data_IF_250316094849
#
_entry.id   IF_250316094849
#
_cell.length_a   1.000
_cell.length_b   1.000
_cell.length_c   1.000
_cell.angle_alpha   90.00
_cell.angle_beta   90.00
_cell.angle_gamma   90.00
#
_symmetry.space_group_name_H-M   'P 1'
#
loop_
_entity.id
_entity.type
_entity.pdbx_description
1 polymer ?
#
# COMPACT_ATOMS: atom_id res chain seq x y z
N UNK A 1 3.74 -34.05 7.32
CA UNK A 1 3.05 -32.97 8.28
C UNK A 1 4.05 -31.74 8.03
N UNK A 2 3.04 -31.26 6.87
CA UNK A 2 3.61 -30.03 6.37
C UNK A 2 3.75 -29.01 7.74
N UNK A 3 4.80 -28.39 7.84
CA UNK A 3 5.39 -27.33 9.20
C UNK A 3 4.58 -26.04 8.97
N UNK A 4 4.22 -26.02 10.23
CA UNK A 4 3.21 -24.54 10.66
C UNK A 4 4.13 -23.47 9.70
N UNK A 5 3.41 -22.88 9.10
CA UNK A 5 3.87 -21.78 8.16
C UNK A 5 3.91 -20.12 9.42
N UNK A 6 4.68 -20.40 10.19
CA UNK A 6 4.47 -18.89 11.07
C UNK A 6 3.74 -17.64 10.56
N UNK A 7 2.35 -17.78 10.96
CA UNK A 7 1.58 -16.30 10.88
C UNK A 7 2.19 -14.88 10.75
N UNK A 8 3.11 -14.50 10.40
CA UNK A 8 3.58 -13.27 10.07
C UNK A 8 3.00 -12.28 9.04
N UNK A 9 2.50 -11.04 9.64
CA UNK A 9 2.13 -9.79 9.40
C UNK A 9 3.34 -8.80 8.92
N UNK A 10 4.40 -9.38 8.54
CA UNK A 10 5.38 -8.34 8.09
C UNK A 10 5.15 -7.56 6.53
N UNK A 11 4.22 -8.32 5.74
CA UNK A 11 3.82 -7.83 4.50
C UNK A 11 3.37 -6.95 4.63
N UNK A 12 1.51 -7.25 4.86
CA UNK A 12 0.92 -6.08 5.53
C UNK A 12 1.85 -4.90 6.05
N UNK A 13 2.53 -5.15 6.99
CA UNK A 13 3.11 -3.66 7.82
C UNK A 13 3.92 -2.75 7.13
N UNK A 14 4.86 -3.67 5.95
CA UNK A 14 5.62 -3.04 5.18
C UNK A 14 4.84 -2.11 4.19
N UNK A 15 3.57 -3.04 3.46
CA UNK A 15 2.18 -2.38 2.68
C UNK A 15 2.23 -1.22 3.22
N UNK A 16 1.75 -1.30 4.38
CA UNK A 16 1.29 -0.10 5.38
C UNK A 16 2.24 1.21 5.01
N UNK A 17 3.53 1.10 5.62
CA UNK A 17 4.56 1.51 5.93
C UNK A 17 5.12 2.51 4.44
N UNK A 18 4.79 1.91 3.29
CA UNK A 18 4.81 2.24 2.34
C UNK A 18 4.00 3.40 1.91
N UNK A 19 2.54 3.39 1.98
CA UNK A 19 1.60 4.24 2.36
C UNK A 19 1.67 5.30 3.04
N UNK A 20 2.37 5.22 4.08
CA UNK A 20 2.61 6.44 5.27
C UNK A 20 3.48 7.40 4.68
N UNK A 21 4.96 6.54 4.43
CA UNK A 21 6.16 7.23 3.27
C UNK A 21 5.45 7.94 2.03
N UNK A 22 4.76 7.27 1.28
CA UNK A 22 4.15 7.36 -0.10
C UNK A 22 3.18 9.30 0.45
N UNK A 23 2.07 9.04 1.16
CA UNK A 23 1.33 10.03 1.92
C UNK A 23 2.74 11.38 3.11
N UNK A 24 3.76 10.87 3.30
CA UNK A 24 4.55 11.86 3.68
C UNK A 24 4.99 12.60 2.65
N UNK A 25 5.30 12.20 1.52
CA UNK A 25 6.07 12.55 0.44
C UNK A 25 4.89 13.69 -0.35
N UNK A 26 3.85 13.41 -0.40
CA UNK A 26 2.65 14.52 -0.87
C UNK A 26 2.35 15.26 0.23
N UNK A 27 2.77 15.28 1.54
CA UNK A 27 2.22 16.36 2.21
C UNK A 27 3.72 17.17 2.16
N UNK A 28 4.73 16.99 2.41
CA UNK A 28 6.01 17.78 1.73
C UNK A 28 5.79 18.85 0.90
N UNK A 29 5.55 17.87 -0.41
CA UNK A 29 5.57 18.69 -1.58
C UNK A 29 4.15 19.37 -2.11
N UNK A 30 3.20 19.25 -1.00
CA UNK A 30 2.29 19.78 -1.14
C UNK A 30 0.78 18.98 -1.31
N UNK A 31 0.14 18.52 -0.34
CA UNK A 31 -0.38 17.25 -0.59
C UNK A 31 -1.95 17.77 -1.99
N UNK A 32 -2.50 19.02 -2.27
CA UNK A 32 -3.55 19.20 -3.04
C UNK A 32 -3.21 19.29 -4.40
N UNK A 33 -1.19 19.63 -4.65
CA UNK A 33 -0.84 19.11 -6.02
C UNK A 33 -0.82 17.91 -6.34
N UNK A 34 -0.85 16.75 -5.21
CA UNK A 34 -0.32 15.28 -5.37
C UNK A 34 1.06 15.28 -5.51
N UNK A 35 1.71 14.14 -5.52
CA UNK A 35 3.10 13.46 -5.79
C UNK A 35 3.13 12.27 -6.64
N UNK A 36 3.81 12.62 -7.70
CA UNK A 36 3.77 11.13 -9.12
C UNK A 36 5.03 9.94 -7.70
N UNK A 37 6.05 11.04 -7.19
CA UNK A 37 6.57 10.11 -6.40
C UNK A 37 6.01 9.00 -4.94
N UNK A 38 5.58 9.89 -4.23
CA UNK A 38 4.69 9.85 -3.31
C UNK A 38 3.14 8.42 -3.51
N UNK A 39 2.78 8.64 -5.21
CA UNK A 39 1.88 8.11 -5.34
C UNK A 39 2.29 6.49 -6.02
N UNK A 40 3.62 6.67 -6.64
CA UNK A 40 4.38 5.42 -6.91
C UNK A 40 4.65 4.42 -5.78
N UNK A 41 5.45 5.28 -4.76
CA UNK A 41 5.58 4.44 -3.75
C UNK A 41 4.87 3.87 -3.04
N UNK A 42 3.90 4.91 -2.69
CA UNK A 42 2.49 4.06 -1.82
C UNK A 42 1.65 2.61 -2.58
N UNK A 43 1.82 2.89 -3.67
CA UNK A 43 1.20 1.97 -4.99
C UNK A 43 2.81 0.91 -5.23
N UNK A 44 3.63 0.83 -4.73
CA UNK A 44 4.40 -0.33 -4.69
C UNK A 44 3.90 -0.90 -3.96
N UNK A 45 3.33 -0.38 -2.70
CA UNK A 45 2.77 -1.22 -1.38
C UNK A 45 1.79 -2.46 -1.62
N UNK A 46 1.20 -2.27 -2.61
CA UNK A 46 0.29 -3.30 -2.94
C UNK A 46 1.27 -4.74 -3.16
N UNK A 47 2.44 -4.51 -3.82
CA UNK A 47 3.43 -5.75 -4.08
C UNK A 47 3.48 -6.69 -2.43
N UNK A 48 3.93 -6.02 -1.65
CA UNK A 48 3.82 -6.59 -0.45
C UNK A 48 2.83 -7.17 0.21
N UNK A 49 1.88 -6.41 0.29
CA UNK A 49 0.39 -6.89 0.45
C UNK A 49 -0.44 -7.82 -0.24
N UNK A 50 -0.30 -8.16 -1.50
CA UNK A 50 -0.55 -9.57 -2.20
C UNK A 50 0.21 -10.33 -1.56
N UNK A 51 1.52 -10.37 -1.47
CA UNK A 51 2.57 -11.66 -0.65
C UNK A 51 1.85 -12.04 0.99
N UNK A 52 1.19 -10.86 1.22
CA UNK A 52 0.63 -11.13 2.80
C UNK A 52 -0.66 -11.89 2.96
N UNK A 53 -1.47 -11.49 1.42
CA UNK A 53 -2.42 -12.40 1.18
C UNK A 53 -2.46 -13.80 0.86
N UNK A 54 -1.55 -13.96 0.17
CA UNK A 54 -1.13 -15.12 -0.34
C UNK A 54 -0.90 -16.00 0.80
N UNK A 55 0.02 -15.90 1.53
CA UNK A 55 0.38 -16.28 3.17
C UNK A 55 -0.79 -16.57 3.62
N UNK A 56 -1.82 -15.70 3.56
CA UNK A 56 -3.02 -15.30 4.98
C UNK A 56 -3.78 -16.88 4.03
N UNK A 57 -3.65 -16.61 2.97
CA UNK A 57 -4.70 -17.85 2.51
C UNK A 57 -3.92 -19.14 2.80
N UNK A 58 -2.69 -19.32 2.69
CA UNK A 58 -2.19 -20.58 2.90
C UNK A 58 -2.50 -21.31 4.56
N UNK A 59 -2.08 -20.29 5.33
CA UNK A 59 -2.36 -20.78 6.84
C UNK A 59 -3.92 -20.70 7.12
N UNK A 60 -4.71 -20.33 6.19
CA UNK A 60 -6.27 -20.55 6.47
C UNK A 60 -6.23 -18.92 7.07
N UNK A 61 -5.56 -18.10 7.62
CA UNK A 61 -5.86 -16.77 8.99
C UNK A 61 -6.68 -15.56 8.30
N UNK A 62 -8.09 -15.28 8.98
CA UNK A 62 -8.70 -14.65 8.72
C UNK A 62 -7.95 -13.28 8.49
N UNK A 63 -7.26 -13.07 9.85
CA UNK A 63 -6.48 -11.77 10.15
C UNK A 63 -5.64 -11.22 9.22
N UNK A 64 -4.73 -12.19 9.17
CA UNK A 64 -3.52 -11.99 7.46
C UNK A 64 -3.86 -11.64 6.55
N UNK A 65 -5.35 -12.70 6.00
CA UNK A 65 -5.89 -11.71 4.90
C UNK A 65 -6.70 -10.75 5.15
N UNK A 66 -7.38 -10.48 5.96
CA UNK A 66 -8.18 -9.48 5.79
C UNK A 66 -7.02 -8.19 6.07
N UNK A 67 -6.12 -8.13 6.82
CA UNK A 67 -5.16 -7.37 7.10
C UNK A 67 -4.47 -6.47 5.49
N UNK A 68 -4.67 -7.57 4.78
CA UNK A 68 -3.52 -7.63 3.61
C UNK A 68 -4.33 -7.11 2.36
N UNK A 69 -5.98 -7.43 2.69
CA UNK A 69 -6.96 -6.80 1.22
C UNK A 69 -6.52 -5.20 2.03
N UNK A 70 -6.52 -4.80 3.61
CA UNK A 70 -7.10 -3.55 3.53
C UNK A 70 -5.58 -2.50 3.24
N UNK A 71 -4.19 -3.59 3.12
CA UNK A 71 -2.97 -2.65 2.76
C UNK A 71 -3.21 -2.87 1.53
N UNK A 72 -3.60 -3.53 0.28
CA UNK A 72 -4.27 -3.27 -0.77
C UNK A 72 -4.99 -2.41 -1.02
N UNK A 73 -6.01 -2.27 -0.67
CA UNK A 73 -6.75 -0.66 -1.01
C UNK A 73 -6.23 0.11 -0.08
N UNK A 74 -5.28 0.05 0.52
CA UNK A 74 -4.74 1.71 1.18
C UNK A 74 -3.78 2.22 -0.11
N UNK A 75 -2.78 0.90 -0.24
CA UNK A 75 -1.92 1.62 -1.47
C UNK A 75 -2.44 2.04 -2.62
N UNK A 76 -3.52 1.23 -2.87
CA UNK A 76 -4.54 2.12 -4.43
C UNK A 76 -4.99 2.45 -4.08
N UNK A 77 -5.71 3.22 -2.83
CA UNK A 77 -6.43 4.45 -2.81
C UNK A 77 -5.56 5.32 -1.94
N UNK A 78 -4.19 5.56 -1.64
CA UNK A 78 -3.43 6.61 -1.45
C UNK A 78 -2.27 7.09 -2.60
N UNK A 79 -2.13 5.41 -3.01
CA UNK A 79 -1.06 5.60 -4.57
C UNK A 79 -1.67 6.67 -5.44
N UNK A 80 -3.46 5.94 -6.10
CA UNK A 80 -3.99 6.54 -7.30
C UNK A 80 -4.38 8.08 -6.56
N UNK A 81 -4.59 8.41 -5.55
CA UNK A 81 -4.75 10.11 -5.85
C UNK A 81 -3.73 10.62 -5.33
N UNK A 82 -2.87 10.32 -4.69
CA UNK A 82 -1.52 11.22 -4.93
C UNK A 82 -1.06 11.48 -6.76
N UNK A 83 -1.15 10.56 -7.51
CA UNK A 83 -1.26 10.34 -9.02
C UNK A 83 -2.23 11.15 -9.37
N UNK A 84 -3.30 10.93 -9.55
CA UNK A 84 -4.41 11.77 -10.20
C UNK A 84 -4.58 13.58 -9.47
N UNK A 85 -4.08 13.62 -8.17
CA UNK A 85 -3.90 14.71 -7.79
C UNK A 85 -2.69 15.39 -8.92
N UNK A 86 -1.30 14.59 -8.77
CA UNK A 86 -0.44 15.19 -9.41
C UNK A 86 -0.54 15.44 -11.05
N UNK A 87 -0.99 14.36 -11.91
CA UNK A 87 -1.84 14.77 -12.88
C UNK A 87 -2.66 16.34 -13.46
N UNK A 88 -4.09 15.93 -11.97
CA UNK A 88 -4.64 17.46 -12.49
C UNK A 88 -3.72 18.54 -12.54
N UNK A 89 -2.55 18.75 -11.26
CA UNK A 89 -2.23 20.02 -10.95
C UNK A 89 -1.39 20.12 -12.36
N UNK A 90 -0.48 19.29 -13.25
CA UNK A 90 0.10 19.04 -14.37
C UNK A 90 -0.83 19.69 -15.66
N UNK A 91 -2.10 19.04 -15.51
CA UNK A 91 -3.35 19.56 -16.52
C UNK A 91 -3.79 21.53 -16.01
N UNK A 92 -3.50 21.84 -14.93
CA UNK A 92 -4.20 23.23 -14.52
C UNK A 92 -3.48 24.14 -14.92
N UNK A 93 -2.16 23.68 -14.48
CA UNK A 93 -0.86 24.44 -14.95
C UNK A 93 -0.32 24.91 -16.32
#
# INVERSE_FOLDING_TARGET
MAQPVSDSKLPALVAFGLCAVGLLIGLVGGISQGSYLGGVLAGLGVIPAMVGMWKGIQQETQTTLGLSVLAVLAALGVGGLLLILAIVDTVRS
#
